data_IF_961410833797
#
_entry.id   IF_961410833797
#
_cell.length_a   1.000
_cell.length_b   1.000
_cell.length_c   1.000
_cell.angle_alpha   90.00
_cell.angle_beta   90.00
_cell.angle_gamma   90.00
#
_symmetry.space_group_name_H-M   'P 1'
#
loop_
_entity.id
_entity.type
_entity.pdbx_description
1 polymer ?
#
# COMPACT_ATOMS: atom_id res chain seq x y z
N UNK A 1 -4.35 17.65 -31.12
CA UNK A 1 -3.66 16.39 -30.83
C UNK A 1 -2.65 15.79 -29.49
N UNK A 2 -1.59 17.06 -29.56
CA UNK A 2 -0.64 16.44 -28.01
C UNK A 2 -1.10 16.67 -27.19
N UNK A 3 -1.98 17.73 -27.13
CA UNK A 3 -2.74 18.09 -25.80
C UNK A 3 -3.32 16.42 -24.88
N UNK A 4 -4.27 15.72 -25.99
CA UNK A 4 -4.82 14.39 -24.93
C UNK A 4 -3.87 13.71 -24.82
N UNK A 5 -2.68 13.72 -25.45
CA UNK A 5 -1.56 12.45 -25.02
C UNK A 5 -0.74 12.74 -23.75
N UNK A 6 -0.90 14.20 -23.66
CA UNK A 6 -0.42 14.73 -22.32
C UNK A 6 -1.34 14.89 -21.33
N UNK A 7 -2.31 14.95 -21.30
CA UNK A 7 -3.30 14.42 -20.47
C UNK A 7 -3.43 13.02 -20.14
N UNK A 8 -3.11 12.26 -20.82
CA UNK A 8 -3.33 10.64 -20.82
C UNK A 8 -1.90 10.19 -19.59
N UNK A 9 -0.47 10.54 -20.31
CA UNK A 9 0.38 10.48 -19.50
C UNK A 9 0.54 10.83 -18.20
N UNK A 10 -0.26 12.00 -17.96
CA UNK A 10 -0.49 12.63 -16.29
C UNK A 10 -1.42 11.98 -15.40
N UNK A 11 -2.49 11.26 -16.33
CA UNK A 11 -3.47 10.66 -15.28
C UNK A 11 -2.66 8.83 -15.51
N UNK A 12 -1.71 8.86 -16.28
CA UNK A 12 -0.95 7.37 -15.68
C UNK A 12 0.38 7.45 -15.21
N UNK A 13 0.43 8.42 -14.51
CA UNK A 13 1.42 8.63 -13.15
C UNK A 13 1.12 7.98 -11.74
N UNK A 14 -0.70 7.98 -11.53
CA UNK A 14 -0.83 7.92 -10.22
C UNK A 14 -1.17 6.52 -10.00
N UNK A 15 -2.12 5.51 -10.78
CA UNK A 15 -2.59 5.04 -10.90
C UNK A 15 -1.89 3.58 -12.53
N UNK A 16 -1.21 3.16 -11.90
CA UNK A 16 -1.03 2.14 -12.50
C UNK A 16 -1.44 0.91 -12.71
N UNK A 17 -2.09 0.22 -14.16
CA UNK A 17 -2.72 -1.32 -14.29
C UNK A 17 -1.50 -1.79 -14.58
N UNK A 18 -0.85 -2.99 -13.56
CA UNK A 18 0.05 -3.39 -13.43
C UNK A 18 -0.24 -5.50 -13.28
N UNK A 19 0.75 -6.24 -13.91
CA UNK A 19 0.51 -7.51 -13.71
C UNK A 19 1.99 -8.48 -13.88
N UNK A 20 1.98 -9.38 -12.52
CA UNK A 20 3.14 -10.22 -12.39
C UNK A 20 2.63 -11.49 -12.88
N UNK A 21 3.80 -11.82 -13.90
CA UNK A 21 3.53 -13.05 -14.33
C UNK A 21 2.01 -13.76 -14.75
N UNK A 22 1.18 -12.82 -15.12
CA UNK A 22 -0.07 -12.39 -15.76
C UNK A 22 -1.05 -12.76 -14.49
N UNK A 23 -0.53 -12.46 -13.34
CA UNK A 23 -1.72 -12.33 -12.34
C UNK A 23 -1.76 -10.49 -12.12
N UNK A 24 -3.01 -10.61 -11.61
CA UNK A 24 -3.75 -9.09 -11.58
C UNK A 24 -3.41 -8.63 -9.95
N UNK A 25 -2.87 -10.06 -8.93
CA UNK A 25 -2.71 -9.40 -7.27
C UNK A 25 -1.46 -9.05 -7.25
N UNK A 26 -1.25 -7.73 -7.71
CA UNK A 26 -0.26 -6.93 -7.34
C UNK A 26 0.46 -7.07 -5.63
N UNK A 27 -0.81 -6.82 -4.98
CA UNK A 27 -0.29 -6.45 -3.48
C UNK A 27 -0.07 -7.93 -2.81
N UNK A 28 -0.03 -9.15 -3.57
CA UNK A 28 0.60 -10.07 -3.13
C UNK A 28 1.88 -10.55 -2.88
N UNK A 29 2.72 -9.47 -4.55
CA UNK A 29 4.21 -9.85 -4.57
C UNK A 29 4.84 -8.29 -4.38
N UNK A 30 4.06 -7.29 -3.66
CA UNK A 30 4.39 -6.24 -3.53
C UNK A 30 4.30 -5.40 -1.81
N UNK A 31 4.92 -4.42 -1.85
CA UNK A 31 4.72 -3.93 -0.35
C UNK A 31 5.17 -2.15 -0.36
N UNK A 32 4.28 -1.24 -0.52
CA UNK A 32 4.13 -0.03 -0.12
C UNK A 32 4.30 0.41 0.40
N UNK A 33 4.68 1.47 0.79
CA UNK A 33 4.73 2.57 2.50
C UNK A 33 5.02 3.54 2.11
N UNK A 34 5.29 4.69 2.64
CA UNK A 34 5.67 5.87 2.54
C UNK A 34 7.38 6.22 2.51
N UNK A 35 8.03 5.23 3.17
CA UNK A 35 9.74 4.88 3.20
C UNK A 35 10.27 4.39 1.99
N UNK A 36 9.43 3.47 2.14
CA UNK A 36 10.03 2.23 1.35
C UNK A 36 8.75 1.31 0.51
N UNK A 37 9.58 0.92 -0.63
CA UNK A 37 8.98 -0.55 -1.74
C UNK A 37 9.43 -1.97 -1.28
N UNK A 38 8.78 -2.82 -1.39
CA UNK A 38 9.79 -3.95 -1.50
C UNK A 38 8.47 -4.89 -2.46
N UNK A 39 9.48 -5.52 -3.74
CA UNK A 39 8.82 -6.38 -4.68
C UNK A 39 9.48 -7.69 -4.53
N UNK A 40 8.93 -8.46 -5.11
CA UNK A 40 9.10 -9.82 -5.18
C UNK A 40 10.10 -10.03 -6.11
N UNK A 41 11.01 -11.12 -5.48
CA UNK A 41 12.04 -11.16 -7.11
C UNK A 41 11.51 -12.08 -7.94
N UNK A 42 11.83 -12.30 -9.40
CA UNK A 42 11.31 -13.32 -10.35
C UNK A 42 9.89 -12.64 -11.41
N UNK A 43 10.01 -11.54 -10.78
CA UNK A 43 8.90 -10.48 -11.70
C UNK A 43 9.78 -10.24 -13.63
N UNK A 44 8.98 -9.42 -14.15
CA UNK A 44 9.39 -9.13 -15.62
C UNK A 44 9.88 -7.72 -15.08
N UNK A 45 11.34 -7.95 -16.10
CA UNK A 45 11.32 -5.90 -15.99
C UNK A 45 10.05 -5.35 -16.25
N UNK A 46 9.10 -5.16 -17.26
CA UNK A 46 7.87 -4.43 -17.29
C UNK A 46 7.61 -3.82 -15.33
N UNK A 47 7.25 -5.00 -14.89
CA UNK A 47 6.65 -5.06 -13.70
C UNK A 47 8.44 -4.07 -12.84
N UNK A 48 9.29 -4.34 -12.78
CA UNK A 48 9.96 -3.55 -11.98
C UNK A 48 9.96 -2.10 -12.45
N UNK A 49 10.23 -1.84 -13.41
CA UNK A 49 9.87 -0.47 -14.64
C UNK A 49 8.97 0.15 -13.62
N UNK A 50 7.68 0.13 -13.90
CA UNK A 50 6.61 0.67 -13.58
C UNK A 50 6.73 0.94 -11.87
N UNK A 51 7.47 0.60 -10.98
CA UNK A 51 7.07 0.72 -9.78
C UNK A 51 8.58 1.55 -9.69
N UNK A 52 9.62 1.35 -10.40
CA UNK A 52 10.76 2.37 -10.77
C UNK A 52 10.29 3.90 -10.99
N UNK A 53 9.88 3.65 -12.07
CA UNK A 53 9.30 4.96 -13.08
C UNK A 53 8.46 6.07 -12.09
N UNK A 54 7.86 5.32 -11.25
CA UNK A 54 6.70 6.42 -9.98
C UNK A 54 7.57 6.71 -8.89
N UNK A 55 8.39 5.28 -8.14
CA UNK A 55 8.85 5.66 -7.45
C UNK A 55 10.22 5.82 -7.08
N UNK A 56 11.50 5.71 -7.82
CA UNK A 56 12.65 5.69 -7.95
C UNK A 56 13.13 7.24 -7.20
N UNK A 57 12.68 8.31 -7.33
CA UNK A 57 12.80 9.65 -7.15
C UNK A 57 12.45 10.03 -5.52
N UNK A 58 11.48 8.65 -5.19
CA UNK A 58 11.13 9.79 -3.69
C UNK A 58 11.30 8.22 -2.44
N UNK A 59 11.59 7.04 -2.90
CA UNK A 59 11.54 5.74 -2.19
C UNK A 59 12.01 4.96 -2.50
N UNK A 60 13.04 3.77 -2.31
CA UNK A 60 13.88 3.22 -2.68
C UNK A 60 12.85 1.49 -2.80
N UNK A 61 13.47 1.39 -3.67
CA UNK A 61 12.06 0.06 -4.53
C UNK A 61 13.06 -1.28 -4.09
N UNK A 62 13.18 -1.71 -3.43
CA UNK A 62 13.75 -3.27 -3.03
C UNK A 62 13.52 -4.20 -3.29
N UNK A 63 14.09 -5.05 -4.16
CA UNK A 63 13.98 -6.56 -4.33
C UNK A 63 14.44 -7.29 -3.46
N UNK A 64 14.03 -8.42 -3.17
CA UNK A 64 13.21 -9.49 -2.36
C UNK A 64 13.03 -10.87 -2.25
N UNK A 65 13.13 -11.77 -1.59
CA UNK A 65 12.14 -12.72 -1.52
C UNK A 65 12.32 -12.65 -0.05
N UNK A 66 10.80 -13.45 0.91
CA UNK A 66 11.22 -13.50 2.18
C UNK A 66 10.30 -15.12 2.10
N UNK A 67 11.51 -15.93 3.11
CA UNK A 67 11.49 -17.31 3.41
C UNK A 67 11.74 -17.80 1.73
N UNK A 68 12.54 -17.56 1.13
CA UNK A 68 12.80 -18.58 0.03
C UNK A 68 11.23 -18.03 -1.26
N UNK A 69 10.60 -17.50 -0.61
CA UNK A 69 8.96 -17.31 -1.21
C UNK A 69 9.01 -15.92 -2.08
N UNK A 70 7.92 -15.63 -2.79
CA UNK A 70 7.76 -14.75 -3.96
C UNK A 70 6.61 -13.85 -3.31
N UNK A 71 5.75 -14.31 -2.21
CA UNK A 71 4.36 -13.84 -1.85
C UNK A 71 4.63 -12.35 -0.34
N UNK A 72 5.88 -11.77 -0.80
CA UNK A 72 6.34 -11.21 0.06
C UNK A 72 5.14 -10.17 0.38
N UNK A 73 3.99 -9.30 -0.38
CA UNK A 73 3.36 -7.95 0.79
C UNK A 73 1.90 -9.07 1.25
N UNK A 74 2.12 -10.42 0.85
CA UNK A 74 1.36 -11.05 1.94
C UNK A 74 1.80 -11.54 3.57
N UNK A 75 3.47 -12.08 3.40
CA UNK A 75 4.38 -11.92 4.54
C UNK A 75 4.60 -10.95 5.50
N UNK A 76 4.68 -10.14 4.72
CA UNK A 76 5.27 -8.80 5.37
C UNK A 76 4.26 -8.23 5.56
N UNK A 77 4.40 -6.71 6.63
CA UNK A 77 3.08 -5.90 7.09
C UNK A 77 4.43 -4.59 7.48
N UNK A 78 4.05 -3.57 7.23
CA UNK A 78 5.04 -2.64 7.64
C UNK A 78 4.61 -0.77 7.22
N UNK A 79 5.08 0.25 8.08
CA UNK A 79 4.59 1.74 7.57
C UNK A 79 6.16 1.97 7.64
N UNK A 80 5.88 3.93 7.73
CA UNK A 80 7.42 4.43 7.57
C UNK A 80 8.70 4.21 8.47
N UNK A 81 7.89 3.54 9.46
CA UNK A 81 8.88 3.49 10.35
C UNK A 81 9.19 1.95 10.88
N UNK A 82 8.91 1.34 10.66
CA UNK A 82 9.09 -0.07 10.62
C UNK A 82 8.50 -1.44 9.63
N UNK A 83 9.31 -2.60 9.96
CA UNK A 83 8.86 -3.50 8.92
C UNK A 83 9.01 -4.90 10.04
N UNK A 84 7.79 -5.47 9.77
CA UNK A 84 7.65 -6.69 10.64
C UNK A 84 7.84 -7.69 9.59
N UNK A 85 8.44 -8.99 9.79
CA UNK A 85 8.87 -10.33 9.24
C UNK A 85 8.63 -10.91 9.60
N UNK A 86 8.42 -12.53 9.10
CA UNK A 86 7.85 -13.97 9.65
C UNK A 86 9.41 -14.38 10.23
N UNK A 87 8.98 -15.28 11.11
CA UNK A 87 10.24 -16.23 11.38
C UNK A 87 10.83 -16.95 10.35
N UNK A 88 10.47 -17.46 9.27
CA UNK A 88 10.80 -18.10 7.98
C UNK A 88 11.86 -17.74 7.44
N UNK A 89 12.16 -16.16 7.33
CA UNK A 89 12.26 -15.26 7.10
C UNK A 89 13.65 -15.58 7.13
N UNK A 90 14.81 -15.85 6.02
CA UNK A 90 16.34 -16.15 6.66
C UNK A 90 17.04 -14.55 6.57
N UNK A 91 18.24 -15.32 7.38
CA UNK A 91 19.57 -14.06 7.77
C UNK A 91 19.89 -13.18 6.88
N UNK A 92 20.01 -14.23 5.49
CA UNK A 92 20.35 -13.19 4.12
C UNK A 92 19.69 -12.41 4.01
N UNK A 93 18.53 -12.99 3.92
CA UNK A 93 17.00 -11.48 3.55
C UNK A 93 16.98 -10.67 4.40
N UNK A 94 16.97 -10.79 5.98
CA UNK A 94 17.22 -10.27 6.47
C UNK A 94 18.34 -9.05 6.31
N UNK A 95 19.70 -9.28 6.45
CA UNK A 95 20.90 -8.75 6.16
C UNK A 95 20.47 -7.88 4.83
N UNK A 96 19.83 -8.18 3.94
CA UNK A 96 19.94 -7.47 2.43
C UNK A 96 18.56 -6.23 2.65
N UNK A 97 17.48 -6.84 3.54
CA UNK A 97 16.62 -5.68 3.84
C UNK A 97 17.46 -4.37 4.56
N UNK A 98 18.06 -4.94 5.67
CA UNK A 98 18.41 -3.93 6.73
C UNK A 98 19.97 -2.78 6.02
N UNK A 99 20.12 -3.48 5.10
CA UNK A 99 21.27 -2.59 3.87
C UNK A 99 20.58 -1.36 3.17
N UNK A 100 19.36 -2.33 2.48
CA UNK A 100 18.84 -1.47 1.77
C UNK A 100 17.30 -0.37 1.91
N UNK A 101 17.00 -0.82 3.21
CA UNK A 101 15.64 0.36 3.72
C UNK A 101 17.04 1.69 4.44
N UNK A 102 16.32 2.24 4.90
CA UNK A 102 16.63 3.58 5.28
C UNK A 102 16.96 3.16 6.89
N UNK A 103 17.88 3.62 7.56
CA UNK A 103 18.03 3.57 9.06
C UNK A 103 17.35 3.98 9.85
N UNK A 104 16.43 4.51 9.38
CA UNK A 104 14.96 5.09 10.26
C UNK A 104 14.19 3.47 10.43
N UNK A 105 14.07 3.13 9.54
CA UNK A 105 12.71 1.98 9.19
C UNK A 105 13.65 0.53 10.38
N UNK A 106 12.89 0.15 11.10
CA UNK A 106 13.13 -0.61 12.52
C UNK A 106 12.69 -2.29 12.26
N UNK A 107 13.49 -3.09 11.37
CA UNK A 107 13.12 -4.14 11.24
C UNK A 107 13.84 -5.72 11.59
N UNK A 108 12.24 -5.87 11.62
CA UNK A 108 12.02 -7.13 13.25
C UNK A 108 11.46 -8.26 12.55
N UNK A 109 11.76 -9.58 12.98
CA UNK A 109 11.36 -10.75 13.02
C UNK A 109 10.42 -11.02 13.84
N UNK A 110 8.38 -11.58 13.61
CA UNK A 110 7.62 -11.81 14.90
C UNK A 110 7.44 -13.37 14.44
N UNK A 111 7.58 -14.05 15.34
CA UNK A 111 7.06 -15.40 15.51
C UNK A 111 5.55 -15.10 16.02
N UNK A 112 4.50 -15.60 15.03
CA UNK A 112 3.03 -15.46 14.95
C UNK A 112 2.76 -16.94 13.96
N UNK A 113 1.95 -17.51 14.42
CA UNK A 113 1.16 -18.82 14.51
C UNK A 113 0.01 -19.05 13.65
N UNK A 114 -1.38 -18.04 13.56
CA UNK A 114 -2.41 -18.08 13.39
C UNK A 114 -1.97 -17.99 11.25
N UNK A 115 -2.09 -16.50 11.14
CA UNK A 115 -1.76 -16.82 9.94
C UNK A 115 -0.33 -16.08 9.14
N UNK A 116 -0.35 -15.33 8.07
CA UNK A 116 0.72 -14.46 7.49
C UNK A 116 0.23 -13.01 7.83
N UNK A 117 1.59 -12.88 8.18
CA UNK A 117 1.29 -10.77 8.74
C UNK A 117 0.61 -9.90 8.06
N UNK A 118 0.79 -9.86 6.79
CA UNK A 118 0.37 -9.28 5.92
C UNK A 118 -1.36 -9.39 5.45
N UNK A 119 -1.95 -10.50 6.15
CA UNK A 119 -3.42 -10.84 5.80
C UNK A 119 -4.19 -10.82 7.61
N UNK A 120 -2.94 -11.24 8.49
CA UNK A 120 -3.78 -10.27 9.76
C UNK A 120 -3.49 -8.89 10.20
N UNK A 121 -2.93 -8.06 9.68
CA UNK A 121 -2.43 -6.90 9.89
C UNK A 121 -2.56 -5.97 9.05
N UNK A 122 -3.40 -5.05 8.81
CA UNK A 122 -3.55 -3.51 7.76
C UNK A 122 -2.65 -2.51 8.88
N UNK A 123 -2.07 -2.09 7.58
CA UNK A 123 -1.48 -0.28 8.54
C UNK A 123 -1.10 0.68 7.88
N UNK A 124 -1.20 1.75 8.97
CA UNK A 124 -1.02 3.24 8.19
C UNK A 124 0.51 3.78 9.15
N UNK A 125 0.51 4.80 9.17
CA UNK A 125 1.52 5.51 9.93
C UNK A 125 1.16 5.67 11.00
N UNK A 126 0.14 5.77 11.47
CA UNK A 126 -1.01 6.51 13.15
C UNK A 126 -1.55 5.12 13.71
N UNK A 127 -1.90 4.32 13.48
CA UNK A 127 -3.02 3.41 13.55
C UNK A 127 -2.96 1.72 12.74
N UNK A 128 -3.11 0.64 13.51
CA UNK A 128 -2.88 -0.92 13.00
C UNK A 128 -4.53 -1.50 13.30
N UNK A 129 -4.80 -2.17 12.55
CA UNK A 129 -5.74 -2.93 12.36
C UNK A 129 -5.14 -4.28 12.52
N UNK A 130 -5.30 -4.99 13.71
CA UNK A 130 -4.93 -6.81 13.66
C UNK A 130 -6.26 -7.48 13.87
N UNK A 131 -5.74 -8.53 13.45
CA UNK A 131 -6.73 -9.90 14.14
C UNK A 131 -7.39 -9.97 15.24
N UNK A 132 -8.51 -10.15 15.61
CA UNK A 132 -8.82 -10.09 17.15
C UNK A 132 -8.59 -11.17 18.00
N UNK A 133 -8.07 -12.61 17.77
CA UNK A 133 -7.34 -13.19 18.52
C UNK A 133 -5.89 -13.26 18.51
N UNK A 134 -5.55 -12.05 18.20
CA UNK A 134 -3.63 -11.70 17.99
C UNK A 134 -3.41 -11.63 19.57
N UNK A 135 -2.54 -12.87 19.75
CA UNK A 135 -2.01 -12.66 21.61
C UNK A 135 -1.55 -10.89 21.96
N UNK A 136 -1.38 -10.57 23.44
CA UNK A 136 -1.11 -9.57 23.63
C UNK A 136 0.30 -9.02 23.66
N UNK A 137 1.45 -10.10 23.91
CA UNK A 137 2.63 -9.78 23.75
C UNK A 137 2.96 -9.45 21.99
N UNK A 138 2.32 -9.92 21.22
CA UNK A 138 2.28 -9.83 20.15
C UNK A 138 1.32 -8.28 19.67
N UNK A 139 0.63 -7.95 20.08
CA UNK A 139 -0.21 -6.76 20.02
C UNK A 139 1.01 -5.62 20.35
N UNK A 140 1.65 -5.80 21.90
CA UNK A 140 2.19 -4.58 21.77
C UNK A 140 3.99 -4.69 21.25
N UNK A 141 4.21 -5.93 20.56
CA UNK A 141 5.46 -5.98 19.81
C UNK A 141 5.18 -5.26 18.35
N UNK A 142 3.78 -5.19 17.36
CA UNK A 142 3.79 -4.45 16.69
C UNK A 142 3.21 -3.29 17.15
N UNK A 143 2.96 -2.63 18.02
CA UNK A 143 2.92 -0.93 18.56
C UNK A 143 4.60 -0.80 18.47
N UNK A 144 5.24 -1.40 18.96
CA UNK A 144 6.47 -0.31 19.41
C UNK A 144 7.14 -0.59 18.23
N UNK A 145 7.24 -1.72 17.64
CA UNK A 145 8.32 -1.34 16.09
C UNK A 145 7.21 -0.79 15.28
N UNK A 146 6.14 -0.46 14.72
CA UNK A 146 5.21 0.03 13.82
C UNK A 146 5.28 1.75 14.61
N UNK A 147 5.18 2.30 15.75
CA UNK A 147 5.34 3.29 16.35
C UNK A 147 3.51 3.88 15.92
N UNK A 148 2.64 2.62 16.33
CA UNK A 148 0.63 3.14 16.10
C UNK A 148 0.22 2.40 17.08
N UNK A 149 -0.81 2.65 17.19
CA UNK A 149 -1.96 2.36 17.71
C UNK A 149 -2.31 1.19 17.21
N UNK A 150 -2.78 0.23 18.07
CA UNK A 150 -2.93 -0.88 17.40
C UNK A 150 -4.73 -1.00 17.77
N UNK A 151 -5.82 -1.75 16.88
CA UNK A 151 -6.73 -1.94 17.59
C UNK A 151 -7.22 -3.45 17.26
N UNK A 152 -8.08 -4.37 17.64
CA UNK A 152 -8.06 -5.51 17.32
C UNK A 152 -9.86 -5.41 16.91
N UNK A 153 -9.68 -5.63 15.14
CA UNK A 153 -11.40 -4.98 14.34
C UNK A 153 -11.58 -6.35 13.09
N UNK A 154 -12.72 -6.68 12.92
CA UNK A 154 -12.88 -6.99 11.50
C UNK A 154 -13.72 -6.14 10.75
N UNK A 155 -13.58 -7.13 9.05
CA UNK A 155 -14.45 -6.25 8.36
C UNK A 155 -15.17 -7.16 7.49
N UNK A 156 -16.47 -6.64 7.67
CA UNK A 156 -17.31 -7.52 7.14
C UNK A 156 -17.77 -8.54 7.16
N UNK A 157 -17.16 -9.04 8.77
CA UNK A 157 -17.24 -10.28 9.55
C UNK A 157 -15.76 -11.24 9.68
N UNK A 158 -15.04 -10.78 8.50
CA UNK A 158 -13.96 -11.82 8.51
C UNK A 158 -12.86 -10.74 9.32
N UNK A 159 -11.95 -11.76 10.30
CA UNK A 159 -10.99 -11.91 10.82
C UNK A 159 -9.85 -11.33 10.31
N UNK A 160 -9.82 -11.56 8.94
CA UNK A 160 -8.35 -10.66 7.93
C UNK A 160 -8.34 -10.09 7.69
N UNK A 161 -8.43 -8.79 8.45
CA UNK A 161 -8.20 -7.28 7.70
C UNK A 161 -6.96 -6.44 7.12
N UNK A 162 -6.24 -7.54 7.21
CA UNK A 162 -5.23 -7.15 6.19
C UNK A 162 -5.26 -7.46 4.43
N UNK A 163 -6.46 -8.84 4.48
CA UNK A 163 -6.92 -8.69 2.70
C UNK A 163 -8.00 -8.18 2.77
N UNK A 164 -8.59 -7.67 3.44
CA UNK A 164 -9.99 -7.19 3.06
C UNK A 164 -10.12 -5.98 3.20
N UNK A 165 -9.03 -5.09 3.55
CA UNK A 165 -9.17 -3.54 3.55
C UNK A 165 -7.46 -3.52 3.59
N UNK A 166 -6.77 -2.12 2.47
CA UNK A 166 -6.06 -1.52 2.02
C UNK A 166 -6.58 0.53 2.76
N UNK A 167 -5.67 1.01 3.35
CA UNK A 167 -5.79 2.28 3.79
C UNK A 167 -4.75 2.66 3.77
N UNK A 168 -4.76 4.24 3.47
CA UNK A 168 -2.94 4.72 4.00
C UNK A 168 -3.63 6.29 5.26
N UNK A 169 -2.82 7.05 5.09
CA UNK A 169 -2.85 8.24 6.08
C UNK A 169 -4.28 9.72 5.52
N UNK A 170 -4.54 9.13 4.24
CA UNK A 170 -5.85 9.86 3.35
C UNK A 170 -6.83 9.36 3.44
N UNK A 171 -6.97 7.87 3.60
CA UNK A 171 -8.27 6.99 3.42
C UNK A 171 -8.19 5.42 2.80
N UNK A 172 -9.21 5.01 2.71
CA UNK A 172 -8.83 2.99 3.04
C UNK A 172 -10.11 3.03 2.09
N UNK A 173 -10.32 1.87 1.52
CA UNK A 173 -10.75 1.14 0.59
C UNK A 173 -11.06 -0.30 1.57
N UNK A 174 -12.58 -0.74 1.60
CA UNK A 174 -12.60 -2.01 2.21
C UNK A 174 -13.57 -3.01 1.57
N UNK A 175 -13.71 -3.87 1.75
CA UNK A 175 -14.80 -5.16 1.68
C UNK A 175 -15.99 -4.36 0.91
N UNK A 176 -16.73 -4.71 -0.33
CA UNK A 176 -17.58 -4.41 -0.89
C UNK A 176 -18.87 -4.29 -0.09
N UNK A 177 -18.96 -5.75 0.81
CA UNK A 177 -20.15 -6.26 1.89
C UNK A 177 -20.41 -5.54 3.41
N UNK A 178 -19.36 -4.50 3.92
CA UNK A 178 -19.01 -3.68 4.42
C UNK A 178 -20.13 -2.99 4.67
N UNK A 179 -21.08 -3.06 6.00
CA UNK A 179 -22.27 -2.83 6.58
C UNK A 179 -21.84 -0.38 6.49
N UNK A 180 -22.72 0.36 6.09
CA UNK A 180 -22.75 1.26 6.65
C UNK A 180 -22.17 2.00 8.17
N UNK A 181 -22.60 1.27 9.07
CA UNK A 181 -22.55 1.22 10.46
C UNK A 181 -21.13 0.90 10.51
N UNK A 182 -20.65 -0.15 10.30
CA UNK A 182 -19.27 -0.66 10.32
C UNK A 182 -18.43 0.32 9.64
N UNK A 183 -18.63 0.80 8.55
CA UNK A 183 -17.68 2.24 7.72
C UNK A 183 -18.03 2.97 8.62
N UNK A 184 -18.41 3.38 9.31
CA UNK A 184 -18.49 4.86 10.20
C UNK A 184 -17.82 4.31 11.83
N UNK A 185 -17.97 3.81 11.87
CA UNK A 185 -16.83 3.30 13.16
C UNK A 185 -15.43 3.23 12.60
N UNK A 186 -15.33 2.48 11.79
CA UNK A 186 -13.76 2.33 11.04
C UNK A 186 -12.97 3.55 10.63
N UNK A 187 -14.06 4.20 9.88
CA UNK A 187 -13.61 5.88 9.83
C UNK A 187 -13.48 6.67 10.73
N UNK A 188 -14.46 6.73 11.77
CA UNK A 188 -14.16 7.47 13.13
C UNK A 188 -12.63 7.27 13.81
N UNK A 189 -12.81 5.19 14.12
CA UNK A 189 -11.21 4.51 14.61
C UNK A 189 -10.39 5.19 13.73
N UNK A 190 -10.12 5.04 12.43
CA UNK A 190 -8.91 5.06 11.77
C UNK A 190 -8.90 6.75 11.61
N UNK A 191 -9.45 7.53 11.61
CA UNK A 191 -9.54 8.58 11.45
C UNK A 191 -9.42 9.47 9.59
N UNK A 192 -9.39 8.51 8.93
CA UNK A 192 -9.60 8.64 7.23
C UNK A 192 -11.04 8.17 6.95
N UNK A 193 -11.35 9.07 5.76
CA UNK A 193 -12.53 8.83 5.04
C UNK A 193 -12.56 7.47 4.22
N UNK A 194 -13.26 5.75 4.74
CA UNK A 194 -13.16 4.93 3.95
C UNK A 194 -14.62 4.60 3.08
N UNK A 195 -14.41 3.70 2.31
CA UNK A 195 -15.40 3.47 0.98
C UNK A 195 -15.15 2.03 0.75
N UNK A 196 -16.14 1.30 0.84
CA UNK A 196 -16.56 0.36 0.77
C UNK A 196 -16.44 -0.18 -1.32
N UNK A 197 -15.68 -1.18 -1.45
CA UNK A 197 -15.13 -1.11 -3.06
C UNK A 197 -14.51 -2.35 -3.87
N UNK A 198 -14.25 -2.53 -4.71
CA UNK A 198 -14.23 -3.92 -5.32
C UNK A 198 -12.81 -3.18 -6.10
N UNK A 199 -11.77 -4.39 -6.39
CA UNK A 199 -10.64 -4.53 -7.44
C UNK A 199 -10.49 -5.00 -8.36
N UNK A 200 -9.93 -5.32 -9.99
CA UNK A 200 -9.95 -6.15 -10.83
C UNK A 200 -11.21 -6.86 -10.79
N UNK A 201 -12.19 -5.66 -11.49
CA UNK A 201 -13.20 -6.19 -12.21
C UNK A 201 -14.15 -7.32 -10.79
N UNK A 202 -14.36 -6.48 -9.82
CA UNK A 202 -14.91 -6.81 -8.68
C UNK A 202 -14.85 -8.17 -7.52
N UNK A 203 -12.93 -8.58 -7.70
CA UNK A 203 -12.60 -9.00 -6.53
C UNK A 203 -13.22 -8.10 -4.93
N UNK A 204 -13.32 -8.83 -3.66
CA UNK A 204 -13.47 -8.32 -2.83
C UNK A 204 -12.12 -8.80 -2.13
N UNK A 205 -11.08 -9.40 -2.30
CA UNK A 205 -9.67 -9.04 -1.75
C UNK A 205 -8.81 -7.97 -2.04
N UNK A 206 -9.20 -6.75 -1.80
CA UNK A 206 -8.41 -5.68 -1.63
C UNK A 206 -7.55 -5.26 -1.89
N UNK A 207 -6.41 -5.94 -0.74
CA UNK A 207 -5.14 -5.93 -0.18
C UNK A 207 -4.57 -7.11 -1.20
N UNK A 208 -5.02 -7.84 -2.05
CA UNK A 208 -4.68 -8.56 -2.81
C UNK A 208 -4.14 -7.79 -4.29
N UNK A 209 -5.40 -6.89 -5.31
CA UNK A 209 -5.38 -6.34 -6.33
C UNK A 209 -4.82 -4.83 -6.72
N UNK A 210 -4.16 -4.48 -5.05
CA UNK A 210 -3.67 -2.96 -4.95
C UNK A 210 -3.07 -3.00 -3.89
N UNK A 211 -1.79 -1.92 -4.16
CA UNK A 211 -1.03 -1.43 -2.74
C UNK A 211 -0.87 -0.10 -3.40
N UNK A 212 -0.93 0.43 -2.00
CA UNK A 212 -1.12 2.21 -2.08
C UNK A 212 -0.63 3.06 -0.65
N UNK A 213 0.19 4.08 -1.01
CA UNK A 213 0.88 4.49 -0.37
C UNK A 213 -0.46 6.87 -0.22
N UNK A 214 0.73 7.68 0.24
CA UNK A 214 -0.06 8.76 0.61
C UNK A 214 -0.32 9.37 -1.28
N UNK A 215 0.61 9.11 -1.91
CA UNK A 215 1.19 10.09 -3.72
C UNK A 215 0.52 8.84 -4.50
N UNK A 216 0.43 8.01 -4.29
CA UNK A 216 0.78 6.73 -5.61
C UNK A 216 0.00 5.44 -4.87
N UNK A 217 -0.84 5.08 -5.96
CA UNK A 217 -1.18 3.57 -5.81
C UNK A 217 -1.07 2.77 -7.46
N UNK A 218 -0.58 1.35 -7.08
CA UNK A 218 -0.65 0.21 -7.81
C UNK A 218 -2.04 -0.84 -7.76
N UNK A 219 -2.63 -0.96 -9.11
CA UNK A 219 -4.19 -1.78 -9.60
C UNK A 219 -3.85 -2.21 -10.29
N UNK A 220 -4.35 -3.75 -10.01
CA UNK A 220 -4.02 -4.91 -11.24
C UNK A 220 -4.71 -4.33 -12.74
N UNK A 221 -4.42 -4.74 -13.37
CA UNK A 221 -4.61 -4.47 -15.10
C UNK A 221 -5.70 -4.94 -15.32
N UNK A 222 -6.84 -5.55 -14.54
CA UNK A 222 -7.93 -5.79 -14.86
C UNK A 222 -9.11 -4.74 -14.08
N UNK A 223 -8.26 -4.27 -12.97
CA UNK A 223 -9.06 -2.88 -12.20
C UNK A 223 -10.28 -1.84 -13.83
N UNK A 224 -11.12 -1.98 -13.61
CA UNK A 224 -12.24 -1.22 -14.16
C UNK A 224 -12.19 0.15 -13.74
N UNK A 225 -12.25 0.86 -15.22
CA UNK A 225 -12.00 2.45 -14.75
C UNK A 225 -13.16 3.43 -13.95
N UNK A 226 -14.14 2.34 -13.55
CA UNK A 226 -14.99 2.80 -12.44
C UNK A 226 -14.40 2.74 -11.05
N UNK A 227 -13.76 1.28 -10.57
CA UNK A 227 -13.30 1.07 -9.71
C UNK A 227 -11.72 2.25 -9.50
N UNK A 228 -10.98 2.20 -10.54
CA UNK A 228 -9.85 3.54 -10.43
C UNK A 228 -10.39 5.02 -10.07
N UNK A 229 -11.87 5.42 -10.52
CA UNK A 229 -12.18 6.16 -10.50
C UNK A 229 -12.41 6.81 -9.00
N UNK A 230 -12.68 5.87 -8.22
CA UNK A 230 -12.98 5.17 -6.82
C UNK A 230 -12.18 5.53 -6.11
N UNK A 231 -10.75 4.79 -6.24
CA UNK A 231 -9.71 4.56 -5.57
C UNK A 231 -8.96 5.95 -5.66
N UNK A 232 -8.55 6.93 -6.49
CA UNK A 232 -8.18 7.82 -6.82
C UNK A 232 -9.15 8.98 -5.78
N UNK A 233 -10.44 8.67 -5.75
CA UNK A 233 -11.46 9.71 -4.99
C UNK A 233 -10.95 9.77 -3.81
N UNK A 234 -10.99 8.21 -3.04
CA UNK A 234 -10.90 7.95 -1.70
C UNK A 234 -9.36 8.21 -1.23
N UNK A 235 -8.57 8.09 -2.20
CA UNK A 235 -7.04 7.85 -1.23
C UNK A 235 -6.44 9.54 -2.07
N UNK A 236 -7.02 10.05 -2.51
CA UNK A 236 -7.14 11.74 -3.20
C UNK A 236 -5.40 11.75 -3.18
N UNK A 237 -4.85 11.07 -4.75
CA UNK A 237 -4.05 10.93 -5.27
C UNK A 237 -3.84 12.20 -6.15
N UNK A 238 -4.91 12.70 -6.65
CA UNK A 238 -4.88 14.14 -7.84
C UNK A 238 -4.25 15.24 -6.97
N UNK A 239 -4.19 15.25 -5.55
CA UNK A 239 -3.82 16.40 -4.61
C UNK A 239 -1.91 16.23 -4.44
N UNK A 240 -1.20 15.40 -5.33
CA UNK A 240 0.47 15.19 -5.29
C UNK A 240 0.63 16.62 -6.01
N UNK A 241 -0.35 16.68 -7.05
CA UNK A 241 0.27 17.67 -7.98
C UNK A 241 -0.61 18.83 -8.17
N UNK A 242 -1.05 20.26 -7.54
CA UNK A 242 -1.09 21.29 -7.83
C UNK A 242 -0.29 22.69 -7.50
N UNK A 243 0.83 22.30 -6.78
CA UNK A 243 1.95 23.57 -6.35
C UNK A 243 3.13 23.80 -7.26
N UNK A 244 3.55 23.07 -7.68
CA UNK A 244 4.81 23.09 -8.78
C UNK A 244 4.57 23.78 -10.02
N UNK A 245 3.02 23.17 -10.63
CA UNK A 245 2.39 23.53 -12.14
C UNK A 245 1.60 24.92 -11.76
N UNK A 246 1.24 25.37 -10.31
CA UNK A 246 0.54 26.65 -10.51
C UNK A 246 2.01 27.80 -10.04
N UNK A 247 3.17 27.29 -9.32
CA UNK A 247 4.19 28.06 -9.21
C UNK A 247 4.89 28.54 -10.40
N UNK A 248 5.11 27.38 -10.84
CA UNK A 248 5.83 27.43 -12.51
C UNK A 248 4.64 28.35 -13.28
N UNK A 249 3.45 28.15 -13.72
CA UNK A 249 2.30 28.94 -14.32
C UNK A 249 2.32 30.70 -14.11
N UNK A 250 2.51 31.04 -12.43
CA UNK A 250 2.66 32.07 -11.54
C UNK A 250 4.21 32.94 -12.38
N UNK A 251 5.20 32.25 -12.61
CA UNK A 251 6.15 32.78 -12.59
C UNK A 251 6.54 33.13 -14.33
N UNK A 252 5.81 32.34 -14.99
CA UNK A 252 6.19 32.30 -16.49
C UNK A 252 5.02 33.63 -16.91
N UNK A 253 4.08 33.93 -15.91
CA UNK A 253 2.86 34.75 -16.01
C UNK A 253 3.80 36.37 -15.76
N UNK A 254 4.10 36.09 -14.69
CA UNK A 254 5.08 37.40 -13.89
C UNK A 254 6.66 37.73 -14.94
N UNK A 255 7.26 37.05 -15.93
CA UNK A 255 8.14 37.38 -16.45
C UNK A 255 8.07 37.82 -17.86
N UNK A 256 6.79 38.13 -18.15
CA UNK A 256 5.89 38.30 -19.02
C UNK A 256 5.36 39.74 -19.10
N UNK A 257 5.84 40.56 -17.72
CA UNK A 257 5.06 41.37 -17.52
C UNK A 257 6.11 42.65 -16.50
N UNK A 258 7.47 42.21 -16.69
CA UNK A 258 8.87 42.81 -16.47
C UNK A 258 9.55 42.91 -18.13
#
# INVERSE_FOLDING_TARGET
MCFQLLICNLWMRTLSGIQFENNCEIGVFSKLTNAYCLVAIGGSENFYSAFEAELADAIPVVKTSIGGTRIIGRLCVGNKNGLLLPHTTTDQELQHLRNCLPDQVVVQRIDERLSALGNCIACNDHVALTHPDLDKETEEFIADVLGVEVFRQTIAGNILVGSYCAFSNRGGLVHPHTSVEDLDELSTLLQVPLVAGTVNRGSEVIAAGMTVNDWTAFCGSDTTATELSVIESVFKLREGQPTAIVEDMRKSLIDSYV
#
